data_IF_528421933720
#
_entry.id   IF_528421933720
#
_cell.length_a   1.000
_cell.length_b   1.000
_cell.length_c   1.000
_cell.angle_alpha   90.00
_cell.angle_beta   90.00
_cell.angle_gamma   90.00
#
_symmetry.space_group_name_H-M   'P 1'
#
loop_
_entity.id
_entity.type
_entity.pdbx_description
1 polymer ?
#
# COMPACT_ATOMS: atom_id res chain seq x y z
N UNK A 1 -4.47 19.97 3.97
CA UNK A 1 -5.19 18.60 4.70
C UNK A 1 -6.41 18.73 4.81
N UNK A 2 -7.35 19.43 5.21
CA UNK A 2 -8.90 19.38 4.93
C UNK A 2 -9.51 19.58 3.65
N UNK A 3 -9.39 20.14 2.85
CA UNK A 3 -9.38 20.23 1.75
C UNK A 3 -9.72 19.03 0.92
N UNK A 4 -8.42 18.15 0.88
CA UNK A 4 -8.13 16.91 0.55
C UNK A 4 -8.97 15.42 1.06
N UNK A 5 -9.21 15.78 2.20
CA UNK A 5 -10.23 15.33 3.36
C UNK A 5 -11.88 15.18 3.46
N UNK A 6 -12.07 16.64 2.63
CA UNK A 6 -13.59 17.10 2.38
C UNK A 6 -14.00 16.02 0.90
N UNK A 7 -12.83 16.04 0.09
CA UNK A 7 -12.85 15.22 -1.26
C UNK A 7 -12.02 13.67 -1.41
N UNK A 8 -12.71 12.81 -1.02
CA UNK A 8 -11.94 11.53 -0.59
C UNK A 8 -11.80 11.13 -2.15
N UNK A 9 -10.55 11.00 -2.98
CA UNK A 9 -10.64 10.11 -4.07
C UNK A 9 -10.12 8.44 -4.03
N UNK A 10 -10.43 7.59 -4.61
CA UNK A 10 -9.91 6.57 -4.80
C UNK A 10 -8.49 6.14 -5.10
N UNK A 11 -7.71 5.23 -5.33
CA UNK A 11 -6.47 5.15 -5.85
C UNK A 11 -6.27 5.28 -7.23
N UNK A 12 -5.49 5.77 -7.68
CA UNK A 12 -5.18 6.18 -9.16
C UNK A 12 -6.02 6.80 -9.92
N UNK A 13 -7.04 7.63 -8.39
CA UNK A 13 -8.34 8.39 -9.41
C UNK A 13 -8.15 9.76 -8.72
N UNK A 14 -6.97 10.21 -8.21
CA UNK A 14 -6.67 10.90 -7.02
C UNK A 14 -6.43 12.22 -7.57
N UNK A 15 -7.30 12.96 -8.36
CA UNK A 15 -6.84 13.59 -9.58
C UNK A 15 -7.00 15.46 -8.74
N UNK A 16 -7.91 15.27 -7.37
CA UNK A 16 -7.95 17.00 -6.74
C UNK A 16 -6.62 16.81 -5.75
N UNK A 17 -6.92 15.60 -4.82
CA UNK A 17 -5.46 15.74 -4.15
C UNK A 17 -4.66 15.73 -4.92
N UNK A 18 -3.71 15.12 -5.99
CA UNK A 18 -2.62 15.36 -6.42
C UNK A 18 -2.47 16.52 -6.74
N UNK A 19 -3.28 17.29 -7.30
CA UNK A 19 -3.03 18.77 -8.03
C UNK A 19 -3.00 19.63 -7.04
N UNK A 20 -3.66 19.51 -6.15
CA UNK A 20 -3.81 20.18 -4.72
C UNK A 20 -2.25 20.30 -3.58
N UNK A 21 -2.19 19.41 -3.73
CA UNK A 21 -0.13 19.24 -3.27
C UNK A 21 0.92 19.51 -4.40
N UNK A 22 0.46 19.40 -5.68
CA UNK A 22 1.44 20.15 -6.70
C UNK A 22 1.35 21.43 -6.69
N UNK A 23 0.01 21.87 -6.78
CA UNK A 23 -0.41 23.28 -6.67
C UNK A 23 1.23 24.40 -5.12
N UNK A 24 0.49 23.62 -4.53
CA UNK A 24 1.34 24.23 -3.05
C UNK A 24 3.35 23.96 -3.15
N UNK A 25 3.26 22.77 -3.77
CA UNK A 25 4.78 22.54 -4.33
C UNK A 25 5.55 23.53 -5.45
N UNK A 26 4.54 24.26 -6.56
CA UNK A 26 4.84 24.85 -7.49
C UNK A 26 5.02 26.02 -6.85
N UNK A 27 4.21 26.66 -5.96
CA UNK A 27 4.01 27.96 -5.13
C UNK A 27 5.73 28.02 -4.92
N UNK A 28 5.79 27.20 -4.24
CA UNK A 28 7.24 27.00 -3.56
C UNK A 28 8.90 26.87 -4.34
N UNK A 29 8.29 26.94 -6.26
CA UNK A 29 9.26 27.01 -6.69
C UNK A 29 9.96 25.28 -6.80
N UNK A 30 9.20 24.61 -6.57
CA UNK A 30 9.53 23.02 -6.87
C UNK A 30 9.11 22.89 -8.34
N UNK A 31 10.27 22.00 -9.39
CA UNK A 31 9.92 21.87 -10.28
C UNK A 31 9.40 20.58 -10.57
N UNK A 32 8.18 20.02 -11.70
CA UNK A 32 7.23 19.16 -11.40
C UNK A 32 6.86 18.05 -12.65
N UNK A 33 7.30 17.25 -12.34
CA UNK A 33 7.18 16.14 -13.12
C UNK A 33 5.72 15.05 -12.65
N UNK A 34 5.20 14.77 -14.09
CA UNK A 34 3.92 13.90 -13.09
C UNK A 34 3.60 12.31 -14.11
N UNK A 35 2.91 12.07 -14.01
CA UNK A 35 2.44 10.52 -15.26
C UNK A 35 3.53 9.74 -14.79
N UNK A 36 3.98 9.34 -13.43
CA UNK A 36 5.15 8.53 -13.08
C UNK A 36 5.17 7.14 -13.13
N UNK A 37 5.69 6.53 -13.97
CA UNK A 37 5.71 4.84 -13.66
C UNK A 37 4.33 4.15 -14.10
N UNK A 38 3.69 5.04 -15.22
CA UNK A 38 2.37 4.64 -14.83
C UNK A 38 0.98 5.21 -14.47
N UNK A 39 1.42 5.65 -13.49
CA UNK A 39 0.38 6.54 -12.52
C UNK A 39 0.60 8.19 -12.96
N UNK A 40 -1.16 8.67 -13.24
CA UNK A 40 -1.37 9.42 -14.23
C UNK A 40 -1.40 10.44 -12.86
N UNK A 41 -2.24 10.44 -11.52
CA UNK A 41 -2.06 10.90 -10.40
C UNK A 41 -0.73 10.83 -9.96
N UNK A 42 0.08 10.55 -9.92
CA UNK A 42 1.92 10.48 -9.46
C UNK A 42 2.42 11.81 -9.88
N UNK A 43 3.16 12.27 -9.26
CA UNK A 43 4.11 13.15 -9.43
C UNK A 43 5.54 12.77 -8.49
N UNK A 44 6.41 13.59 -9.17
CA UNK A 44 7.68 14.13 -8.67
C UNK A 44 7.90 16.02 -8.95
N UNK A 45 8.38 16.21 -7.41
CA UNK A 45 8.46 17.11 -7.27
C UNK A 45 10.16 17.64 -6.85
N UNK A 46 11.03 18.26 -7.56
CA UNK A 46 11.95 18.40 -7.10
C UNK A 46 12.68 19.84 -6.80
N UNK A 47 13.10 20.14 -5.76
CA UNK A 47 14.20 21.11 -5.68
C UNK A 47 15.10 21.17 -5.30
N UNK A 48 16.34 21.79 -6.38
CA UNK A 48 17.64 21.54 -6.50
C UNK A 48 18.45 22.88 -5.57
N UNK A 49 19.18 22.82 -5.22
CA UNK A 49 20.06 24.26 -4.13
C UNK A 49 21.46 24.08 -5.72
N UNK A 50 21.31 23.70 -6.26
CA UNK A 50 22.55 24.12 -7.91
C UNK A 50 24.13 23.81 -6.56
N UNK A 51 23.79 23.23 -5.40
CA UNK A 51 25.30 22.86 -4.82
C UNK A 51 25.05 21.34 -4.22
N UNK A 52 26.40 20.79 -4.22
CA UNK A 52 26.79 19.25 -3.80
C UNK A 52 25.97 18.69 -2.43
N UNK A 53 25.28 17.92 -2.44
CA UNK A 53 24.15 17.64 -0.87
C UNK A 53 23.93 16.55 -1.30
N UNK A 54 23.40 16.05 0.05
CA UNK A 54 22.43 14.95 0.08
C UNK A 54 20.78 14.85 -1.16
N UNK A 55 20.62 14.07 -1.17
CA UNK A 55 19.20 13.87 -1.83
C UNK A 55 18.00 13.74 -0.95
N UNK A 56 17.08 14.14 -0.55
CA UNK A 56 16.57 13.70 0.42
C UNK A 56 14.82 13.85 0.17
N UNK A 57 14.31 12.46 0.01
CA UNK A 57 13.00 12.23 -0.46
C UNK A 57 12.10 12.51 0.31
N UNK A 58 10.48 12.81 0.67
CA UNK A 58 9.41 12.62 0.71
C UNK A 58 8.75 12.26 0.32
N UNK A 59 7.73 11.10 0.65
CA UNK A 59 7.02 10.25 0.25
C UNK A 59 5.59 10.72 1.13
N UNK A 60 4.42 11.11 -0.53
CA UNK A 60 3.54 11.68 -0.08
C UNK A 60 2.03 10.66 -0.65
N UNK A 61 1.79 10.28 0.61
CA UNK A 61 0.05 9.67 -0.07
C UNK A 61 -1.14 10.28 0.08
N UNK A 62 -1.85 10.09 -0.71
CA UNK A 62 -3.04 11.06 -0.49
C UNK A 62 -4.44 10.21 -1.25
N UNK A 63 -4.71 9.26 -1.07
CA UNK A 63 -5.87 8.51 -1.57
C UNK A 63 -6.34 7.86 -0.77
N UNK A 64 -7.81 7.51 -0.61
CA UNK A 64 -8.89 7.29 0.13
C UNK A 64 -9.40 5.59 -0.04
N UNK A 65 -10.16 5.32 1.29
CA UNK A 65 -10.46 3.99 1.68
C UNK A 65 -12.30 4.18 0.80
N UNK A 66 -12.28 3.05 -0.27
CA UNK A 66 -13.59 3.19 -0.54
C UNK A 66 -14.82 3.31 0.12
N UNK A 67 -15.93 4.50 0.54
CA UNK A 67 -17.25 4.39 1.11
C UNK A 67 -17.03 5.03 2.52
N UNK A 68 -15.09 4.69 2.83
CA UNK A 68 -14.95 5.18 4.00
C UNK A 68 -14.65 6.79 4.40
N UNK A 69 -13.77 7.07 2.93
CA UNK A 69 -12.69 8.06 2.92
C UNK A 69 -11.65 8.26 3.55
N UNK A 70 -10.78 8.98 3.92
CA UNK A 70 -9.93 9.38 4.68
C UNK A 70 -9.38 8.49 6.47
N UNK A 71 -9.84 7.24 6.32
CA UNK A 71 -10.06 6.82 7.44
C UNK A 71 -8.54 5.89 7.43
N UNK A 72 -7.48 5.97 6.57
CA UNK A 72 -6.19 5.42 6.87
C UNK A 72 -5.34 7.34 7.44
N UNK A 73 -6.06 8.49 6.67
CA UNK A 73 -5.06 9.86 6.98
C UNK A 73 -4.48 10.35 6.11
N UNK A 74 -4.27 9.82 5.13
CA UNK A 74 -3.95 9.84 3.90
C UNK A 74 -3.49 11.36 2.96
N UNK A 75 -4.89 12.04 3.76
CA UNK A 75 -4.49 13.39 3.70
C UNK A 75 -3.65 14.16 4.53
N UNK A 76 -3.43 13.59 5.94
CA UNK A 76 -2.47 13.99 6.69
C UNK A 76 -0.77 13.85 6.41
N UNK A 77 -0.63 12.46 5.56
CA UNK A 77 0.54 11.81 4.84
C UNK A 77 1.01 12.74 4.25
N UNK A 78 0.50 13.15 2.79
CA UNK A 78 0.80 13.89 1.76
C UNK A 78 0.85 15.61 1.77
N UNK A 79 -0.14 16.05 2.90
CA UNK A 79 0.26 17.70 3.45
C UNK A 79 1.37 17.59 4.22
N UNK A 80 1.77 16.90 5.20
CA UNK A 80 3.32 16.69 5.84
C UNK A 80 4.23 16.70 5.26
N UNK A 81 4.09 15.44 3.77
CA UNK A 81 5.73 15.59 3.09
C UNK A 81 5.76 16.81 2.75
N UNK A 82 4.63 17.60 1.89
CA UNK A 82 4.72 18.65 1.00
C UNK A 82 5.17 19.54 2.20
N UNK A 83 4.76 19.62 3.49
CA UNK A 83 5.15 21.40 4.34
C UNK A 83 6.25 20.66 4.88
N UNK A 84 7.11 19.55 4.80
CA UNK A 84 8.31 18.94 5.42
C UNK A 84 9.46 19.38 4.43
N UNK A 85 9.03 19.37 3.06
CA UNK A 85 9.58 19.44 1.88
C UNK A 85 10.23 20.67 1.81
N UNK A 86 9.07 21.61 1.70
CA UNK A 86 8.92 23.20 1.96
C UNK A 86 9.87 24.03 2.99
N UNK A 87 9.47 22.89 4.31
CA UNK A 87 10.90 23.33 5.47
C UNK A 87 11.85 23.35 5.22
N UNK A 88 12.32 22.36 4.85
CA UNK A 88 13.64 21.96 4.35
C UNK A 88 14.23 22.83 3.19
N UNK A 89 13.19 23.21 2.34
CA UNK A 89 13.98 23.92 1.17
C UNK A 89 14.34 24.97 1.52
N UNK A 90 14.08 25.86 3.08
CA UNK A 90 14.65 27.08 3.54
C UNK A 90 15.61 26.94 3.63
N UNK A 91 16.46 26.04 3.98
CA UNK A 91 17.39 25.47 4.68
C UNK A 91 19.06 25.19 3.58
N UNK A 92 18.14 24.32 2.84
CA UNK A 92 18.82 23.05 1.12
C UNK A 92 19.80 24.29 0.87
N UNK A 93 19.60 25.75 0.36
CA UNK A 93 20.40 26.74 -0.26
C UNK A 93 21.86 26.44 0.21
N UNK A 94 21.71 26.34 1.79
CA UNK A 94 22.79 27.03 2.62
C UNK A 94 23.79 25.68 3.03
N UNK A 95 22.73 24.36 2.86
CA UNK A 95 24.30 23.47 3.20
C UNK A 95 23.77 22.55 2.20
N UNK A 96 23.43 22.74 0.69
CA UNK A 96 23.72 21.64 -0.45
C UNK A 96 22.79 20.63 -0.30
N UNK A 97 22.25 20.31 -1.91
CA UNK A 97 21.49 18.96 -1.99
C UNK A 97 20.28 19.47 -2.98
N UNK A 98 19.44 18.48 -2.81
CA UNK A 98 18.03 18.31 -3.05
C UNK A 98 17.01 18.04 -1.99
N UNK A 99 15.68 18.39 -2.51
CA UNK A 99 14.85 18.00 -1.69
C UNK A 99 13.63 17.88 -3.05
N UNK A 100 13.30 16.03 -2.81
CA UNK A 100 12.17 15.44 -3.65
C UNK A 100 10.87 15.28 -2.67
N UNK A 101 9.69 15.25 -3.26
CA UNK A 101 8.34 14.93 -2.72
C UNK A 101 7.94 13.95 -3.93
N UNK A 102 8.10 12.92 -3.43
CA UNK A 102 7.01 12.00 -4.47
C UNK A 102 5.76 11.66 -4.16
N UNK A 103 5.01 12.06 -5.19
CA UNK A 103 4.12 11.72 -4.55
C UNK A 103 3.09 10.34 -5.71
N UNK A 104 2.76 9.78 -4.70
CA UNK A 104 2.57 7.97 -4.13
C UNK A 104 1.21 7.52 -4.14
N UNK A 105 0.56 7.33 -5.12
CA UNK A 105 -0.91 7.43 -5.62
C UNK A 105 -1.04 5.64 -5.36
N UNK A 106 -2.59 5.37 -4.65
CA UNK A 106 -2.86 4.04 -4.70
C UNK A 106 -1.96 3.02 -3.75
N UNK A 107 -1.80 3.61 -2.64
CA UNK A 107 -1.50 2.70 -1.07
C UNK A 107 -1.78 1.82 -0.51
N UNK A 108 -3.57 2.19 -0.70
CA UNK A 108 -4.36 0.94 -0.11
C UNK A 108 -4.67 -0.10 -0.96
N UNK A 109 -4.00 0.09 -2.12
CA UNK A 109 -4.17 -1.22 -2.84
C UNK A 109 -5.27 -0.75 -4.49
N UNK A 110 -5.65 -1.96 -4.61
CA UNK A 110 -6.63 -1.63 -6.05
C UNK A 110 -6.00 -2.46 -7.37
N UNK A 111 -6.34 -1.90 -8.33
CA UNK A 111 -6.26 -2.22 -9.89
C UNK A 111 -4.77 -1.23 -10.38
N UNK A 112 -3.37 -1.93 -10.36
CA UNK A 112 -2.17 -0.69 -10.31
C UNK A 112 -2.00 -0.42 -9.25
N UNK A 113 -2.46 -0.43 -7.90
CA UNK A 113 -2.05 -0.43 -6.57
C UNK A 113 -0.31 -0.64 -6.72
N UNK A 114 -0.18 0.52 -5.42
CA UNK A 114 1.41 0.22 -4.88
C UNK A 114 1.59 1.40 -5.54
N UNK A 115 2.12 2.45 -5.88
CA UNK A 115 3.08 3.25 -6.77
C UNK A 115 4.35 3.70 -6.21
N UNK A 116 4.12 3.27 -4.97
CA UNK A 116 5.84 3.15 -4.82
C UNK A 116 6.66 2.04 -5.14
N UNK A 117 6.31 0.74 -5.23
CA UNK A 117 6.77 -0.47 -5.87
C UNK A 117 6.94 -0.59 -7.16
N UNK A 118 6.35 0.90 -7.73
CA UNK A 118 6.31 1.01 -9.44
C UNK A 118 7.40 2.13 -9.93
N UNK A 119 7.32 3.10 -8.76
CA UNK A 119 8.67 3.99 -8.97
C UNK A 119 9.85 2.91 -8.58
N UNK A 120 9.83 2.29 -7.69
CA UNK A 120 11.28 0.96 -7.36
C UNK A 120 11.90 0.65 -8.63
N UNK A 121 10.60 -0.12 -9.17
CA UNK A 121 10.96 -0.63 -10.60
C UNK A 121 11.41 0.24 -11.77
N UNK A 122 10.68 1.10 -11.86
CA UNK A 122 11.33 2.06 -12.79
C UNK A 122 12.60 2.90 -12.58
N UNK A 123 13.03 2.84 -11.32
CA UNK A 123 14.00 3.71 -11.00
C UNK A 123 14.44 4.51 -10.49
N UNK A 124 13.15 5.26 -10.15
CA UNK A 124 12.70 6.58 -9.67
C UNK A 124 13.41 6.91 -8.27
N UNK A 125 13.66 5.80 -7.39
CA UNK A 125 14.12 5.93 -6.30
C UNK A 125 15.74 6.14 -6.19
N UNK A 126 15.95 5.67 -7.24
CA UNK A 126 17.46 5.54 -7.65
C UNK A 126 18.78 7.16 -7.08
N UNK A 127 18.51 8.02 -7.60
CA UNK A 127 18.86 8.89 -7.11
C UNK A 127 19.02 9.37 -5.43
N UNK A 128 17.14 8.85 -4.48
CA UNK A 128 17.14 9.52 -3.79
C UNK A 128 18.79 8.93 -2.53
N UNK A 129 18.86 9.49 -1.37
CA UNK A 129 19.91 9.14 -0.44
C UNK A 129 18.96 8.97 0.88
N UNK A 130 18.20 9.48 1.22
CA UNK A 130 17.01 9.09 2.06
C UNK A 130 15.88 9.45 1.84
N UNK A 131 14.67 7.96 1.89
CA UNK A 131 13.17 8.70 1.96
C UNK A 131 12.49 8.88 3.35
N UNK A 132 12.00 9.64 3.29
CA UNK A 132 11.26 9.86 5.14
C UNK A 132 9.28 10.33 4.49
N UNK A 133 8.67 9.35 5.39
CA UNK A 133 7.23 9.49 5.87
C UNK A 133 7.29 9.52 7.31
N UNK A 134 5.84 10.15 7.38
CA UNK A 134 5.16 10.21 8.86
C UNK A 134 4.05 9.63 8.46
N UNK A 135 3.29 8.61 9.08
CA UNK A 135 1.94 7.93 9.43
C UNK A 135 0.99 8.41 10.05
N UNK A 136 -0.09 9.24 9.89
CA UNK A 136 -1.19 9.43 11.86
C UNK A 136 -1.67 7.79 12.26
N UNK A 137 -1.53 8.05 13.45
CA UNK A 137 -1.54 6.80 14.25
C UNK A 137 -2.69 7.04 15.33
N UNK A 138 -2.70 6.52 16.06
CA UNK A 138 -3.24 6.23 17.98
C UNK A 138 -2.16 6.54 18.59
N UNK A 139 -1.51 6.45 18.39
CA UNK A 139 0.42 7.18 19.38
C UNK A 139 1.20 7.25 18.41
N UNK A 140 2.36 8.22 19.18
CA UNK A 140 3.75 8.29 18.35
C UNK A 140 4.66 7.18 18.79
N UNK A 141 4.91 6.57 17.45
CA UNK A 141 6.05 5.36 17.69
C UNK A 141 7.33 5.08 16.35
N UNK A 142 8.04 5.09 16.53
CA UNK A 142 9.03 4.70 15.38
C UNK A 142 8.80 3.74 14.61
N UNK A 143 9.58 3.67 13.27
CA UNK A 143 9.03 2.43 12.74
C UNK A 143 8.82 1.10 12.83
N UNK A 144 7.22 0.68 12.77
CA UNK A 144 7.38 -0.70 13.15
C UNK A 144 7.85 -1.62 12.27
N UNK A 145 7.83 -2.84 12.69
CA UNK A 145 7.57 -4.26 11.59
C UNK A 145 6.46 -4.37 10.27
N UNK A 146 6.34 -4.30 9.10
CA UNK A 146 5.51 -4.90 8.39
C UNK A 146 5.34 -6.19 7.77
N UNK A 147 4.21 -6.29 7.34
CA UNK A 147 4.63 -8.07 6.07
C UNK A 147 4.54 -7.64 4.70
N UNK A 148 5.49 -8.32 3.97
CA UNK A 148 5.68 -8.70 2.79
C UNK A 148 3.96 -8.92 2.15
N UNK A 149 3.43 -8.55 1.27
CA UNK A 149 2.02 -9.16 0.44
C UNK A 149 1.61 -8.89 -0.86
N UNK A 150 1.42 -9.99 -0.99
CA UNK A 150 0.36 -10.21 -2.68
C UNK A 150 -1.06 -9.94 -2.29
N UNK A 151 -1.60 -9.63 -3.80
CA UNK A 151 -3.21 -9.65 -4.02
C UNK A 151 -2.99 -10.19 -4.99
N UNK A 152 -3.87 -11.36 -5.36
CA UNK A 152 -4.01 -12.18 -5.93
C UNK A 152 -5.08 -12.87 -6.64
N UNK A 153 -5.54 -12.50 -7.85
CA UNK A 153 -7.15 -13.09 -8.65
C UNK A 153 -6.73 -14.74 -8.86
N UNK A 154 -7.37 -15.43 -8.66
CA UNK A 154 -7.57 -16.52 -8.85
C UNK A 154 -8.79 -17.23 -10.16
N UNK A 155 -8.48 -16.96 -11.34
CA UNK A 155 -10.02 -17.24 -12.38
C UNK A 155 -10.02 -18.84 -12.97
N UNK A 156 -11.17 -19.73 -12.57
CA UNK A 156 -11.17 -20.75 -13.52
C UNK A 156 -12.59 -20.98 -14.37
N UNK A 157 -11.57 -21.46 -15.71
CA UNK A 157 -12.73 -21.19 -16.71
C UNK A 157 -12.86 -22.52 -17.36
N UNK A 158 -14.29 -22.97 -17.57
CA UNK A 158 -14.79 -24.24 -17.16
C UNK A 158 -15.66 -24.54 -18.90
N UNK A 159 -17.20 -25.49 -18.85
CA UNK A 159 -17.96 -24.91 -19.91
C UNK A 159 -19.37 -25.49 -19.42
N UNK A 160 -19.80 -24.67 -19.56
CA UNK A 160 -21.29 -24.75 -19.20
C UNK A 160 -21.97 -25.69 -19.95
N UNK A 161 -22.98 -26.31 -18.96
CA UNK A 161 -24.23 -27.18 -19.25
C UNK A 161 -25.01 -27.00 -18.47
N UNK A 162 -26.51 -27.81 -18.99
CA UNK A 162 -27.79 -27.77 -17.94
C UNK A 162 -27.49 -28.85 -17.36
N UNK A 163 -27.38 -28.50 -15.67
CA UNK A 163 -27.20 -29.55 -14.98
C UNK A 163 -27.33 -31.06 -14.77
N UNK A 164 -28.90 -31.27 -15.25
CA UNK A 164 -29.93 -32.56 -14.84
C UNK A 164 -29.73 -33.47 -16.60
N UNK A 165 -29.33 -32.57 -17.68
CA UNK A 165 -29.48 -32.95 -19.23
C UNK A 165 -28.19 -33.35 -19.76
N UNK A 166 -27.23 -32.17 -19.85
CA UNK A 166 -25.73 -32.44 -20.30
C UNK A 166 -24.54 -32.37 -19.23
N UNK A 167 -24.65 -32.83 -18.09
CA UNK A 167 -23.79 -32.04 -17.01
C UNK A 167 -22.26 -33.23 -17.55
N UNK A 168 -22.50 -34.46 -17.91
CA UNK A 168 -21.29 -35.04 -18.76
C UNK A 168 -20.34 -34.67 -19.51
N UNK A 169 -21.33 -33.63 -20.10
CA UNK A 169 -20.38 -32.61 -21.34
C UNK A 169 -19.56 -31.13 -20.55
N UNK A 170 -20.29 -31.21 -19.33
CA UNK A 170 -19.55 -29.84 -18.49
C UNK A 170 -18.20 -29.68 -18.02
N UNK A 171 -17.64 -28.70 -17.67
CA UNK A 171 -16.47 -28.31 -17.20
C UNK A 171 -16.80 -27.61 -15.97
N UNK A 172 -16.92 -28.01 -14.98
CA UNK A 172 -17.27 -27.11 -13.57
C UNK A 172 -16.55 -26.39 -13.33
N UNK A 173 -16.34 -25.25 -13.47
CA UNK A 173 -15.44 -23.98 -12.48
C UNK A 173 -15.99 -23.76 -11.11
N UNK A 174 -16.55 -24.18 -10.48
CA UNK A 174 -16.91 -24.10 -9.18
C UNK A 174 -16.42 -25.25 -8.48
N UNK A 175 -16.81 -25.95 -9.20
CA UNK A 175 -15.94 -27.47 -8.25
C UNK A 175 -14.55 -27.50 -8.38
N UNK A 176 -13.78 -26.70 -9.54
CA UNK A 176 -12.49 -26.35 -9.56
C UNK A 176 -12.16 -25.15 -7.92
N UNK A 177 -12.95 -23.69 -8.24
CA UNK A 177 -12.52 -22.91 -6.96
C UNK A 177 -13.34 -23.93 -5.66
N UNK A 178 -14.11 -24.66 -5.45
CA UNK A 178 -14.09 -25.36 -4.00
C UNK A 178 -12.75 -26.44 -3.96
N UNK A 179 -12.61 -26.80 -5.16
CA UNK A 179 -10.98 -27.66 -4.66
C UNK A 179 -10.14 -26.65 -4.16
N UNK A 180 -9.57 -25.51 -5.14
CA UNK A 180 -8.91 -24.64 -4.48
C UNK A 180 -8.92 -24.31 -2.87
N UNK A 181 -10.49 -23.39 -2.67
CA UNK A 181 -10.20 -23.37 -1.17
C UNK A 181 -9.99 -24.01 -0.61
N UNK A 182 -10.44 -25.76 -0.71
CA UNK A 182 -9.79 -26.95 0.05
C UNK A 182 -8.51 -27.25 0.25
N UNK A 183 -8.04 -26.96 -0.94
CA UNK A 183 -6.49 -26.83 -0.42
C UNK A 183 -5.86 -25.98 -0.08
N UNK A 184 -5.67 -24.75 0.09
CA UNK A 184 -5.67 -23.32 0.81
C UNK A 184 -5.91 -23.86 2.20
N UNK A 185 -7.35 -24.40 2.54
CA UNK A 185 -7.44 -25.05 3.93
C UNK A 185 -6.05 -25.80 4.94
N UNK A 186 -6.21 -26.81 3.48
CA UNK A 186 -4.96 -28.28 4.18
C UNK A 186 -3.59 -27.06 4.37
N UNK A 187 -3.32 -26.31 3.36
CA UNK A 187 -1.96 -25.53 3.19
C UNK A 187 -2.10 -24.36 4.64
N UNK A 188 -2.82 -24.30 5.45
CA UNK A 188 -2.90 -23.57 6.52
C UNK A 188 -2.24 -24.29 7.78
N UNK A 189 -2.44 -25.29 7.46
CA UNK A 189 -1.68 -25.92 9.15
C UNK A 189 -0.29 -26.24 8.37
N UNK A 190 0.08 -25.96 7.64
CA UNK A 190 1.67 -26.17 7.26
C UNK A 190 2.52 -24.73 6.96
N UNK A 191 1.87 -23.61 7.09
CA UNK A 191 2.55 -22.39 6.84
C UNK A 191 3.17 -21.64 7.98
N UNK A 192 4.57 -20.67 8.35
CA UNK A 192 4.85 -20.98 9.05
C UNK A 192 3.80 -19.41 10.39
N UNK A 193 4.57 -19.48 11.17
CA UNK A 193 4.00 -18.22 12.11
C UNK A 193 4.63 -16.90 11.34
N UNK A 194 3.38 -15.97 11.58
CA UNK A 194 3.31 -14.77 10.40
C UNK A 194 3.29 -15.13 9.16
N UNK A 195 2.83 -16.30 8.51
CA UNK A 195 2.18 -16.29 7.39
C UNK A 195 0.69 -16.17 7.45
N UNK A 196 0.51 -15.67 6.38
CA UNK A 196 -1.18 -15.90 6.18
C UNK A 196 -1.90 -15.92 4.55
N UNK A 197 -2.73 -16.37 4.74
CA UNK A 197 -3.50 -17.09 3.59
C UNK A 197 -5.24 -16.52 3.51
N UNK A 198 -5.50 -15.84 3.21
CA UNK A 198 -7.26 -15.41 3.06
C UNK A 198 -7.49 -15.03 2.24
N UNK A 199 -8.87 -15.10 1.76
CA UNK A 199 -9.25 -14.58 0.40
C UNK A 199 -11.02 -14.91 0.44
N UNK A 200 -11.50 -14.65 -0.69
CA UNK A 200 -13.21 -14.74 -1.24
C UNK A 200 -13.35 -14.91 -2.28
N UNK A 201 -14.42 -15.93 -2.54
CA UNK A 201 -15.21 -15.98 -4.18
C UNK A 201 -15.51 -14.94 -4.49
N UNK A 202 -15.38 -13.99 -5.41
CA UNK A 202 -16.00 -12.42 -5.93
C UNK A 202 -17.31 -13.11 -7.12
N UNK A 203 -17.02 -14.01 -8.10
CA UNK A 203 -18.01 -15.10 -8.67
C UNK A 203 -18.19 -16.71 -8.81
N UNK A 204 -19.37 -17.03 -8.02
CA UNK A 204 -18.96 -18.17 -7.91
C UNK A 204 -20.17 -18.83 -8.61
N UNK A 205 -20.95 -18.42 -10.10
CA UNK A 205 -21.89 -18.68 -10.84
C UNK A 205 -23.26 -18.58 -10.64
N UNK A 206 -24.46 -18.28 -11.34
CA UNK A 206 -25.29 -17.16 -11.85
C UNK A 206 -26.75 -18.14 -11.36
N UNK A 207 -26.74 -19.53 -11.36
CA UNK A 207 -28.49 -20.02 -11.71
C UNK A 207 -27.89 -21.32 -11.15
N UNK A 208 -28.71 -22.24 -9.92
CA UNK A 208 -28.56 -23.47 -9.53
C UNK A 208 -28.15 -24.99 -10.70
N UNK A 209 -29.35 -24.54 -12.23
CA UNK A 209 -29.72 -25.41 -12.94
C UNK A 209 -28.32 -25.21 -13.82
N UNK A 210 -27.51 -24.10 -13.74
CA UNK A 210 -26.61 -24.31 -15.03
C UNK A 210 -25.48 -24.66 -14.29
N UNK A 211 -24.26 -25.79 -14.98
CA UNK A 211 -22.50 -25.66 -14.51
C UNK A 211 -22.18 -24.16 -14.86
N UNK A 212 -21.62 -23.83 -14.12
CA UNK A 212 -20.66 -22.42 -14.04
C UNK A 212 -19.99 -22.75 -15.29
N UNK A 213 -19.45 -22.02 -15.91
CA UNK A 213 -18.32 -21.98 -16.78
C UNK A 213 -17.04 -21.50 -16.70
N UNK A 214 -17.64 -20.73 -15.55
CA UNK A 214 -16.49 -19.09 -15.00
C UNK A 214 -16.55 -19.14 -13.47
N UNK A 215 -15.47 -18.74 -12.66
CA UNK A 215 -15.56 -18.62 -11.34
C UNK A 215 -13.85 -17.23 -11.06
N UNK A 216 -14.31 -16.79 -9.98
CA UNK A 216 -13.61 -15.96 -9.60
C UNK A 216 -13.34 -15.64 -8.16
N UNK A 217 -12.15 -15.83 -7.46
CA UNK A 217 -12.06 -15.40 -5.99
C UNK A 217 -10.04 -14.64 -6.21
N UNK A 218 -10.72 -13.82 -4.96
CA UNK A 218 -9.45 -12.85 -4.76
C UNK A 218 -8.59 -13.23 -3.43
N UNK A 219 -7.48 -13.38 -3.43
CA UNK A 219 -6.71 -13.80 -2.42
C UNK A 219 -5.32 -13.12 -1.46
N UNK A 220 -4.79 -12.71 -0.30
CA UNK A 220 -3.65 -12.32 -0.01
C UNK A 220 -3.31 -13.19 0.77
N UNK A 221 -1.67 -12.99 0.14
CA UNK A 221 -0.98 -14.20 0.88
C UNK A 221 -0.19 -12.95 1.80
N UNK A 222 0.41 -13.46 2.96
CA UNK A 222 1.31 -12.48 3.78
C UNK A 222 2.57 -13.53 4.57
N UNK A 223 3.88 -12.58 4.44
CA UNK A 223 4.59 -13.22 5.14
C UNK A 223 5.74 -12.06 5.66
N UNK A 224 6.69 -12.61 6.70
CA UNK A 224 7.77 -11.89 7.39
C UNK A 224 8.52 -10.92 6.41
N UNK A 225 8.89 -12.02 5.53
CA UNK A 225 9.74 -11.28 4.05
C UNK A 225 9.63 -11.86 2.81
N UNK A 226 9.68 -10.57 1.66
CA UNK A 226 9.44 -11.22 0.30
C UNK A 226 9.84 -12.47 0.28
N UNK A 227 11.21 -12.91 0.62
CA UNK A 227 11.34 -13.97 -0.24
C UNK A 227 11.10 -15.37 0.65
N UNK A 228 10.26 -15.39 1.49
CA UNK A 228 9.06 -15.94 2.25
C UNK A 228 7.65 -16.23 1.43
N UNK A 229 7.23 -15.22 0.90
CA UNK A 229 6.41 -14.51 0.56
C UNK A 229 5.84 -15.46 -0.51
N UNK A 230 7.15 -15.19 -1.85
CA UNK A 230 7.19 -15.79 -2.97
C UNK A 230 6.99 -17.49 -2.85
N UNK A 231 7.89 -17.86 -1.80
CA UNK A 231 7.75 -19.61 -1.77
C UNK A 231 6.01 -19.74 -1.54
N UNK A 232 5.39 -19.27 -0.53
CA UNK A 232 3.64 -19.35 0.19
C UNK A 232 3.19 -18.82 -1.54
N UNK A 233 3.52 -17.67 -1.83
CA UNK A 233 2.50 -17.03 -3.05
C UNK A 233 2.85 -18.73 -4.45
N UNK A 234 3.77 -19.17 -4.72
CA UNK A 234 4.00 -20.21 -5.52
C UNK A 234 3.24 -21.34 -5.01
N UNK A 235 3.44 -22.09 -3.82
CA UNK A 235 2.41 -22.70 -3.34
C UNK A 235 0.97 -22.81 -3.18
N UNK A 236 0.14 -21.35 -3.58
CA UNK A 236 -0.62 -21.14 -3.24
C UNK A 236 -1.67 -21.50 -5.08
N UNK A 237 -0.41 -21.12 -5.89
CA UNK A 237 -0.64 -21.01 -7.32
C UNK A 237 -0.43 -22.57 -7.72
N UNK A 238 0.47 -23.69 -7.49
CA UNK A 238 0.77 -25.10 -7.07
C UNK A 238 -1.20 -25.61 -6.69
N UNK A 239 -1.83 -24.91 -5.44
CA UNK A 239 -2.89 -25.32 -5.36
C UNK A 239 -3.99 -25.03 -6.82
N UNK A 240 -3.78 -23.78 -7.18
CA UNK A 240 -4.70 -23.42 -8.11
C UNK A 240 -4.89 -24.12 -9.29
N UNK A 241 -3.65 -24.73 -9.71
CA UNK A 241 -3.01 -25.53 -11.00
C UNK A 241 -3.94 -26.85 -10.78
N UNK A 242 -3.55 -27.40 -9.09
CA UNK A 242 -4.01 -28.80 -8.88
C UNK A 242 -5.47 -29.26 -9.16
N UNK A 243 -6.52 -27.41 -9.04
CA UNK A 243 -7.64 -27.73 -8.49
C UNK A 243 -8.03 -27.70 -10.32
N UNK A 244 -7.48 -26.99 -11.56
CA UNK A 244 -8.10 -27.09 -12.93
C UNK A 244 -7.64 -28.22 -13.31
N UNK A 245 -6.15 -28.90 -12.85
CA UNK A 245 -6.21 -30.58 -13.59
C UNK A 245 -7.26 -31.65 -12.88
N UNK A 246 -7.82 -31.58 -11.57
CA UNK A 246 -8.37 -32.33 -11.00
C UNK A 246 -10.01 -32.30 -11.67
N UNK A 247 -10.43 -30.89 -12.20
CA UNK A 247 -11.61 -30.85 -12.93
C UNK A 247 -11.50 -30.58 -14.32
N UNK A 248 -10.38 -30.82 -15.11
CA UNK A 248 -10.43 -30.02 -15.92
C UNK A 248 -10.10 -28.86 -16.92
N UNK A 249 -10.52 -28.13 -15.48
CA UNK A 249 -10.91 -26.56 -16.33
C UNK A 249 -9.39 -25.63 -16.28
N UNK A 250 -9.95 -25.06 -16.97
CA UNK A 250 -8.11 -23.76 -17.56
C UNK A 250 -8.21 -22.76 -16.31
N UNK A 251 -7.29 -22.17 -16.14
CA UNK A 251 -7.05 -21.27 -14.50
C UNK A 251 -6.27 -19.94 -15.66
N UNK A 252 -5.80 -18.72 -14.71
CA UNK A 252 -5.93 -17.75 -14.37
C UNK A 252 -5.25 -17.73 -12.94
N UNK A 253 -3.93 -17.44 -12.76
CA UNK A 253 -3.25 -17.01 -11.55
C UNK A 253 -2.33 -15.55 -12.12
N UNK A 254 -2.48 -14.39 -10.49
CA UNK A 254 -1.72 -13.62 -11.37
C UNK A 254 -2.56 -12.18 -10.14
N UNK A 255 -1.06 -11.70 -9.74
CA UNK A 255 -1.21 -10.41 -9.22
C UNK A 255 -2.02 -9.44 -9.89
N UNK A 256 -2.81 -8.84 -9.41
CA UNK A 256 -3.74 -7.22 -9.31
C UNK A 256 -3.37 -6.14 -9.29
N UNK A 257 -1.91 -6.04 -8.16
CA UNK A 257 -0.87 -4.72 -8.17
C UNK A 257 0.11 -5.48 -7.96
N UNK A 258 0.70 -4.35 -7.68
CA UNK A 258 2.16 -4.75 -7.36
C UNK A 258 2.19 -5.61 -5.86
N UNK A 259 3.68 -6.40 -6.13
CA UNK A 259 4.10 -6.81 -4.58
C UNK A 259 4.18 -5.54 -3.60
N UNK A 260 3.89 -5.75 -2.78
CA UNK A 260 4.60 -5.10 -1.32
C UNK A 260 5.26 -5.82 -0.55
N UNK A 261 6.66 -5.27 0.04
CA UNK A 261 7.94 -5.76 0.40
C UNK A 261 8.01 -5.87 2.05
N UNK A 262 7.99 -6.15 2.96
CA UNK A 262 8.35 -5.56 4.44
C UNK A 262 9.16 -4.66 4.25
N UNK A 263 8.90 -4.27 5.35
CA UNK A 263 9.68 -2.83 5.82
C UNK A 263 11.57 -3.27 6.50
N UNK A 264 12.56 -2.55 5.83
CA UNK A 264 13.56 -2.60 6.29
C UNK A 264 14.17 -1.80 7.00
N UNK A 265 14.22 -1.03 8.33
CA UNK A 265 14.67 -0.10 9.37
C UNK A 265 15.71 0.11 9.58
N UNK A 266 15.50 1.70 9.43
CA UNK A 266 16.80 2.71 9.18
C UNK A 266 16.70 3.23 10.89
N UNK A 267 17.55 2.36 12.04
CA UNK A 267 17.45 2.58 13.67
C UNK A 267 18.19 4.27 13.56
N UNK A 268 19.05 4.41 12.98
CA UNK A 268 19.57 5.73 13.00
C UNK A 268 18.92 7.30 12.72
N UNK A 269 18.03 6.60 12.00
CA UNK A 269 16.84 7.79 11.10
C UNK A 269 15.46 7.71 12.49
N UNK A 270 15.64 6.31 12.66
CA UNK A 270 14.23 6.44 13.86
C UNK A 270 14.63 7.48 15.09
N UNK A 271 15.96 7.28 15.47
CA UNK A 271 16.25 7.69 16.31
C UNK A 271 16.27 9.35 16.21
N UNK A 272 16.93 10.10 15.70
CA UNK A 272 16.60 11.08 15.06
C UNK A 272 15.47 11.67 15.44
N UNK A 273 14.31 10.76 14.77
CA UNK A 273 12.80 10.78 14.51
C UNK A 273 12.75 10.92 15.84
N UNK A 274 12.82 9.86 16.99
CA UNK A 274 12.17 10.23 18.45
C UNK A 274 12.70 11.30 19.34
N UNK A 275 14.03 11.56 18.71
CA UNK A 275 14.55 12.73 19.65
C UNK A 275 13.85 14.05 19.48
N UNK A 276 14.03 14.35 18.04
CA UNK A 276 12.89 15.41 17.68
C UNK A 276 11.66 15.16 18.20
N UNK A 277 11.01 14.60 18.06
CA UNK A 277 9.58 14.08 18.39
C UNK A 277 9.86 14.32 19.95
N UNK A 278 10.21 13.88 20.81
CA UNK A 278 10.02 14.37 21.87
C UNK A 278 10.86 15.68 22.42
N UNK A 279 11.66 16.31 21.84
CA UNK A 279 11.99 17.63 21.94
C UNK A 279 10.55 18.69 21.92
N UNK A 280 9.95 18.35 20.55
CA UNK A 280 8.45 18.56 20.45
C UNK A 280 7.26 18.44 21.61
N UNK A 281 7.55 18.00 22.64
CA UNK A 281 6.64 17.13 23.28
C UNK A 281 5.60 15.56 23.11
N UNK A 282 6.22 15.36 22.32
CA UNK A 282 5.81 13.87 21.82
C UNK A 282 6.24 12.45 22.27
N UNK A 283 5.20 11.83 23.51
CA UNK A 283 5.83 10.81 23.83
C UNK A 283 5.63 9.51 22.77
N UNK A 284 6.92 9.23 22.62
CA UNK A 284 7.20 8.28 21.64
C UNK A 284 7.35 7.01 22.29
N UNK A 285 6.35 5.79 21.84
CA UNK A 285 6.18 4.66 22.43
C UNK A 285 7.65 3.79 21.89
N UNK A 286 8.02 2.69 22.55
CA UNK A 286 8.75 1.73 22.18
C UNK A 286 7.50 0.09 21.66
N UNK A 287 7.02 0.01 20.23
CA UNK A 287 6.09 -0.97 19.59
C UNK A 287 6.39 -1.56 18.37
N UNK A 288 7.22 -2.62 18.51
CA UNK A 288 7.40 -3.27 17.59
C UNK A 288 6.25 -4.13 16.61
N UNK A 289 4.99 -3.97 17.31
CA UNK A 289 3.77 -5.33 16.45
C UNK A 289 3.27 -3.98 15.21
N UNK A 290 3.91 -4.50 14.34
CA UNK A 290 3.17 -4.03 13.10
C UNK A 290 2.79 -5.55 12.27
N UNK A 291 1.37 -6.04 12.22
CA UNK A 291 1.23 -6.53 10.88
C UNK A 291 0.12 -5.95 9.48
N UNK A 292 0.15 -4.45 9.59
CA UNK A 292 0.02 -4.37 8.31
C UNK A 292 0.91 -4.36 7.33
N UNK A 293 0.77 -3.67 6.12
CA UNK A 293 1.80 -3.54 5.06
C UNK A 293 1.46 -2.66 4.59
N UNK A 294 2.70 -1.93 4.23
CA UNK A 294 3.05 -0.65 3.41
C UNK A 294 3.63 -0.60 2.21
N UNK A 295 3.51 -0.26 1.12
CA UNK A 295 4.40 0.12 -0.49
C UNK A 295 5.78 0.66 -0.02
N UNK A 296 6.04 1.54 1.13
CA UNK A 296 6.88 1.80 1.91
C UNK A 296 8.19 1.19 1.70
N UNK A 297 7.67 -0.17 2.17
CA UNK A 297 8.54 -1.20 2.49
C UNK A 297 9.32 -1.38 1.05
N UNK A 298 8.91 -1.30 -0.17
CA UNK A 298 9.26 -1.22 -1.65
C UNK A 298 10.80 -0.31 -1.20
N UNK A 299 10.55 0.55 -1.10
CA UNK A 299 11.30 1.89 -0.89
C UNK A 299 12.43 1.87 -0.16
N UNK A 300 12.43 0.84 1.01
CA UNK A 300 13.47 0.85 2.04
C UNK A 300 14.16 -0.12 1.45
N UNK A 301 13.88 -1.02 0.96
CA UNK A 301 14.87 -2.19 0.00
C UNK A 301 16.04 -1.52 -0.91
N UNK A 302 15.42 -0.08 -1.21
CA UNK A 302 16.35 0.57 -2.07
C UNK A 302 17.53 1.36 -1.33
N UNK A 303 16.74 2.50 -0.54
CA UNK A 303 17.19 3.70 0.00
C UNK A 303 16.95 3.53 1.83
N UNK A 304 17.76 4.16 2.88
CA UNK A 304 17.00 4.00 4.26
C UNK A 304 15.74 5.23 4.08
N UNK A 305 15.54 4.42 4.69
CA UNK A 305 13.73 5.17 4.80
C UNK A 305 13.11 4.78 6.08
N UNK A 306 12.35 5.83 6.35
CA UNK A 306 11.51 5.74 7.83
C UNK A 306 10.26 5.78 7.92
N UNK A 307 9.32 5.18 8.30
CA UNK A 307 7.66 5.32 8.64
C UNK A 307 7.35 5.58 10.17
N UNK A 308 7.42 6.64 10.55
CA UNK A 308 6.80 6.60 12.33
C UNK A 308 5.44 7.02 12.31
N UNK A 309 5.12 7.11 12.80
CA UNK A 309 3.75 7.13 13.29
C UNK A 309 3.40 8.49 14.19
N UNK A 310 2.95 8.98 13.95
CA UNK A 310 2.47 10.23 14.95
C UNK A 310 0.64 10.37 15.05
N UNK A 311 0.31 10.50 16.78
CA UNK A 311 -0.68 10.45 17.18
C UNK A 311 -1.46 11.47 16.69
N UNK A 312 -2.84 10.79 15.96
CA UNK A 312 -3.67 11.95 16.00
C UNK A 312 -5.05 11.91 16.80
N UNK A 313 -5.06 11.00 17.81
CA UNK A 313 -6.23 10.73 18.51
C UNK A 313 -6.24 10.19 20.11
N UNK A 314 -7.06 9.44 20.34
CA UNK A 314 -7.09 8.64 21.44
C UNK A 314 -6.35 7.29 21.60
N UNK A 315 -6.07 6.47 22.29
CA UNK A 315 -5.19 5.07 22.24
C UNK A 315 -5.79 4.24 21.62
N UNK A 316 -7.42 4.34 21.43
CA UNK A 316 -8.21 3.25 21.21
C UNK A 316 -8.25 4.07 19.79
N UNK A 317 -8.25 4.19 19.23
CA UNK A 317 -8.35 5.40 17.78
C UNK A 317 -7.39 3.60 17.01
N UNK A 318 -8.45 3.29 15.70
CA UNK A 318 -8.44 1.96 15.06
C UNK A 318 -8.52 2.60 13.89
N UNK A 319 -7.99 2.20 12.84
CA UNK A 319 -7.58 2.84 11.87
C UNK A 319 -8.72 2.25 10.57
N UNK A 320 -8.62 2.77 9.54
CA UNK A 320 -9.98 1.97 8.61
C UNK A 320 -10.98 1.84 9.54
N UNK A 321 -11.61 3.70 10.00
CA UNK A 321 -13.43 3.77 10.49
C UNK A 321 -13.14 5.01 10.35
N UNK A 322 -14.60 4.95 10.88
CA UNK A 322 -15.09 6.40 10.86
C UNK A 322 -14.32 7.41 11.94
N UNK A 323 -14.11 6.74 12.81
CA UNK A 323 -13.72 7.76 14.15
C UNK A 323 -12.14 8.42 13.56
N UNK A 324 -11.63 6.86 12.81
CA UNK A 324 -9.98 7.82 12.20
C UNK A 324 -10.24 8.76 11.02
N UNK A 325 -10.96 8.71 10.56
CA UNK A 325 -11.68 9.68 9.48
C UNK A 325 -11.84 10.86 9.82
N UNK A 326 -12.57 11.34 11.30
CA UNK A 326 -13.19 12.20 11.74
C UNK A 326 -11.96 12.73 12.43
N UNK A 327 -10.72 11.35 13.19
CA UNK A 327 -9.27 12.13 13.22
C UNK A 327 -8.76 12.87 13.12
N UNK A 328 -8.58 12.20 11.56
CA UNK A 328 -7.46 12.71 10.43
C UNK A 328 -7.95 14.59 9.77
N UNK A 329 -9.03 15.19 10.54
CA UNK A 329 -9.92 16.28 10.02
C UNK A 329 -9.94 17.07 11.12
N UNK A 330 -9.19 16.51 12.38
CA UNK A 330 -9.86 17.32 13.84
C UNK A 330 -8.55 18.10 13.85
N UNK A 331 -8.60 18.60 15.11
CA UNK A 331 -7.30 19.62 15.89
C UNK A 331 -6.28 19.09 16.22
N UNK A 332 -6.48 17.65 16.71
CA UNK A 332 -4.93 16.59 16.76
C UNK A 332 -4.45 16.20 15.30
N UNK A 333 -5.46 16.05 14.41
CA UNK A 333 -4.81 15.88 13.07
C UNK A 333 -3.97 17.10 12.32
N UNK A 334 -4.59 18.43 12.82
CA UNK A 334 -3.60 19.58 12.05
C UNK A 334 -2.44 19.97 13.08
N UNK A 335 -2.65 19.39 14.68
CA UNK A 335 -1.42 19.75 15.32
C UNK A 335 -0.33 18.43 14.66
N UNK A 336 -0.43 17.28 14.15
CA UNK A 336 0.40 16.34 13.70
C UNK A 336 1.08 16.29 12.52
N UNK A 337 0.64 17.86 11.84
CA UNK A 337 1.59 18.47 10.94
C UNK A 337 2.46 19.12 10.97
N UNK A 338 2.52 19.74 12.40
CA UNK A 338 3.81 20.29 12.56
C UNK A 338 4.58 20.38 13.40
#
# INVERSE_FOLDING_TARGET
SHRIHERPELGNEEIFASRTLIDQLRANRFEIETDIAGHATGFIATYDSDMTGPVIGFLAEYDALPGLGHACGHNIIGTASVLAAVALKEVVDEIGGKVVVLGCPAEEGGENGSAKASYVKAGVIDEIDVALMIHPGNETYRTINTLAVDVLDIKFYGRSAHASENADEALNALDAMISYFNGIAQLRQHIKKGQRVHGVILDGGKAANIIPDFTHARFYTRATSRKELDVLTEKVNQIARGAAIQTGCDFEFGPIQNGVNEFIKAPKLDDLFEKYATELGEEVIDDDFGYGSTDTGNVSHVVPTIHPHIKIGSRNLVGHTHRFREAAASLQGDQALI
#
